data_IF_632498859796
#
_entry.id   IF_632498859796
#
_cell.length_a   1.000
_cell.length_b   1.000
_cell.length_c   1.000
_cell.angle_alpha   90.00
_cell.angle_beta   90.00
_cell.angle_gamma   90.00
#
_symmetry.space_group_name_H-M   'P 1'
#
loop_
_entity.id
_entity.type
_entity.pdbx_description
1 polymer ?
#
# COMPACT_ATOMS: atom_id res chain seq x y z
N UNK A 1 -29.40 -2.58 12.38
CA UNK A 1 -29.76 -2.79 10.88
C UNK A 1 -29.20 -3.98 10.64
N UNK A 2 -29.62 -5.28 10.24
CA UNK A 2 -29.08 -6.66 9.46
C UNK A 2 -28.79 -6.46 8.08
N UNK A 3 -27.50 -6.63 7.78
CA UNK A 3 -27.46 -7.03 6.64
C UNK A 3 -26.68 -8.43 6.12
N UNK A 4 -27.82 -8.67 5.13
CA UNK A 4 -27.18 -10.20 4.44
C UNK A 4 -26.28 -10.15 3.09
N UNK A 5 -25.45 -10.29 3.34
CA UNK A 5 -24.50 -11.01 1.95
C UNK A 5 -24.73 -11.66 1.10
N UNK A 6 -25.66 -12.92 1.53
CA UNK A 6 -26.54 -13.73 0.63
C UNK A 6 -27.11 -13.22 -1.12
N UNK A 7 -26.58 -13.80 -2.06
CA UNK A 7 -27.33 -13.26 -3.07
C UNK A 7 -26.75 -11.66 -3.50
N UNK A 8 -26.27 -10.80 -2.67
CA UNK A 8 -26.04 -9.59 -2.74
C UNK A 8 -25.07 -9.00 -4.26
N UNK A 9 -25.34 -8.17 -5.00
CA UNK A 9 -24.49 -7.89 -6.06
C UNK A 9 -22.98 -7.22 -5.23
N UNK A 10 -22.14 -8.02 -6.17
CA UNK A 10 -20.24 -7.99 -5.73
C UNK A 10 -19.77 -6.39 -5.88
N UNK A 11 -20.80 -4.74 -6.08
CA UNK A 11 -20.65 -3.61 -5.77
C UNK A 11 -21.11 -2.74 -4.98
N UNK A 12 -22.56 -3.46 -4.10
CA UNK A 12 -22.90 -3.13 -2.82
C UNK A 12 -21.74 -3.85 -1.91
N UNK A 13 -21.72 -4.80 -2.22
CA UNK A 13 -20.56 -5.81 -0.90
C UNK A 13 -19.29 -4.86 -0.81
N UNK A 14 -19.05 -4.76 -2.26
CA UNK A 14 -17.34 -3.60 -2.29
C UNK A 14 -17.83 -2.48 -1.44
N UNK A 15 -18.77 -1.84 -1.92
CA UNK A 15 -19.47 -0.48 -1.23
C UNK A 15 -19.54 -0.60 1.03
N UNK A 16 -19.89 -2.20 1.24
CA UNK A 16 -19.98 -2.19 2.47
C UNK A 16 -18.99 -2.51 3.14
N UNK A 17 -17.99 -2.88 2.74
CA UNK A 17 -16.89 -3.49 3.06
C UNK A 17 -15.89 -2.61 2.90
N UNK A 18 -15.71 -1.44 2.36
CA UNK A 18 -14.97 -0.42 2.25
C UNK A 18 -15.39 0.78 3.30
N UNK A 19 -16.65 0.60 3.54
CA UNK A 19 -17.56 1.64 4.57
C UNK A 19 -17.43 0.99 5.77
N UNK A 20 -17.08 -0.13 6.47
CA UNK A 20 -17.01 -0.87 7.26
C UNK A 20 -15.76 -1.39 8.13
N UNK A 21 -15.20 -1.72 7.22
CA UNK A 21 -13.70 -2.18 7.66
C UNK A 21 -12.70 -1.00 7.02
N UNK A 22 -12.82 -0.17 8.38
CA UNK A 22 -12.01 1.30 8.57
C UNK A 22 -10.86 1.19 9.86
N UNK A 23 -10.38 2.16 9.56
CA UNK A 23 -9.69 2.75 8.38
C UNK A 23 -8.74 1.74 8.16
N UNK A 24 -8.44 2.09 6.92
CA UNK A 24 -7.44 0.39 5.95
C UNK A 24 -6.14 1.27 5.60
N UNK A 25 -5.06 0.13 5.74
CA UNK A 25 -3.61 1.42 5.73
C UNK A 25 -3.58 1.47 3.98
N UNK A 26 -2.63 2.17 3.63
CA UNK A 26 -2.70 2.46 1.94
C UNK A 26 -1.21 1.78 1.81
N UNK A 27 -1.57 1.20 0.93
CA UNK A 27 0.14 0.47 0.28
C UNK A 27 -0.13 1.92 -0.94
N UNK A 28 1.31 2.86 -1.17
CA UNK A 28 1.42 3.43 -2.31
C UNK A 28 2.58 2.86 -2.78
N UNK A 29 2.49 2.22 -4.01
CA UNK A 29 3.43 0.72 -4.33
C UNK A 29 4.14 1.58 -5.40
N UNK A 30 5.41 1.65 -5.39
CA UNK A 30 6.15 1.85 -6.71
C UNK A 30 6.64 0.77 -7.64
N UNK A 31 6.76 0.57 -8.85
CA UNK A 31 7.08 -0.59 -9.82
C UNK A 31 7.80 -0.02 -10.88
N UNK A 32 8.82 -0.98 -11.83
CA UNK A 32 9.17 -0.30 -12.73
C UNK A 32 8.58 -0.91 -14.19
N UNK A 33 8.14 -0.25 -14.45
CA UNK A 33 7.79 -0.04 -15.95
C UNK A 33 8.30 -0.80 -17.14
N UNK A 34 8.09 -1.08 -18.46
CA UNK A 34 8.61 -1.90 -19.02
C UNK A 34 10.24 -1.19 -19.72
N UNK A 35 9.74 0.21 -19.87
CA UNK A 35 10.99 1.06 -20.80
C UNK A 35 11.80 1.60 -19.71
N UNK A 36 11.75 1.48 -18.32
CA UNK A 36 12.72 1.55 -16.98
C UNK A 36 12.15 3.14 -16.33
N UNK A 37 10.75 3.42 -16.54
CA UNK A 37 10.20 4.37 -16.17
C UNK A 37 9.52 3.61 -14.69
N UNK A 38 8.89 4.65 -13.77
CA UNK A 38 8.23 4.44 -12.76
C UNK A 38 6.62 4.44 -12.15
N UNK A 39 5.71 3.14 -12.46
CA UNK A 39 4.27 2.70 -12.04
C UNK A 39 4.61 3.30 -10.74
N UNK A 40 3.52 4.38 -9.98
CA UNK A 40 3.32 5.06 -8.45
C UNK A 40 1.75 4.69 -8.60
N UNK A 41 1.15 3.97 -7.68
CA UNK A 41 0.02 3.53 -7.03
C UNK A 41 -0.94 2.73 -6.26
N UNK A 42 -2.14 3.95 -5.65
CA UNK A 42 -2.23 3.42 -4.15
C UNK A 42 -3.25 2.19 -4.16
N UNK A 43 -2.95 1.17 -2.90
CA UNK A 43 -4.21 0.14 -2.77
C UNK A 43 -4.36 0.23 -1.08
N UNK A 44 -5.58 0.04 -0.99
CA UNK A 44 -6.01 -0.23 0.27
C UNK A 44 -6.68 -1.27 1.12
N UNK A 45 -6.89 -2.27 0.11
CA UNK A 45 -6.86 -3.61 0.40
C UNK A 45 -5.10 -4.18 1.08
N UNK A 46 -4.77 -4.19 2.05
CA UNK A 46 -3.38 -3.83 1.65
C UNK A 46 -3.64 -4.33 3.80
N UNK A 47 -1.99 -5.54 4.17
CA UNK A 47 -2.10 -6.03 5.21
C UNK A 47 -0.62 -6.60 5.56
N UNK A 48 0.12 -6.35 6.76
CA UNK A 48 0.88 -7.69 6.72
C UNK A 48 0.28 -9.43 6.85
N UNK A 49 0.81 -10.01 6.98
CA UNK A 49 0.33 -11.35 7.11
C UNK A 49 1.19 -12.26 7.62
N UNK A 50 2.46 -12.08 7.42
CA UNK A 50 3.12 -13.40 8.48
C UNK A 50 4.97 -12.63 8.42
N UNK A 51 5.24 -13.01 9.98
CA UNK A 51 6.69 -12.20 10.16
C UNK A 51 7.55 -13.31 9.95
N UNK A 52 7.47 -14.51 9.48
CA UNK A 52 7.88 -15.33 9.21
C UNK A 52 7.61 -16.62 8.06
N UNK A 53 8.08 -16.03 6.42
CA UNK A 53 9.00 -14.83 6.63
C UNK A 53 8.54 -13.68 6.56
N UNK A 54 8.82 -12.28 6.59
CA UNK A 54 8.14 -11.13 6.64
C UNK A 54 7.08 -10.81 5.43
N UNK A 55 5.92 -11.12 5.15
CA UNK A 55 4.45 -10.96 4.32
C UNK A 55 4.06 -9.54 4.49
N UNK A 56 3.96 -8.95 3.13
CA UNK A 56 3.22 -7.87 3.35
C UNK A 56 2.13 -8.47 1.91
N UNK A 57 0.65 -8.40 2.08
CA UNK A 57 -0.22 -8.51 0.96
C UNK A 57 -1.12 -7.40 0.52
N UNK A 58 -1.07 -6.99 -0.63
CA UNK A 58 -1.91 -6.08 -1.50
C UNK A 58 -3.14 -6.91 -2.63
N UNK A 59 -4.24 -6.45 -2.59
CA UNK A 59 -4.95 -7.15 -3.25
C UNK A 59 -5.49 -6.20 -4.53
N UNK A 60 -5.18 -6.60 -5.83
CA UNK A 60 -5.07 -6.47 -7.20
C UNK A 60 -5.84 -6.41 -7.93
N UNK A 61 -7.32 -5.42 -8.19
CA UNK A 61 -8.41 -5.81 -9.56
C UNK A 61 -7.64 -5.41 -10.20
N UNK A 62 -8.98 -5.68 -11.37
CA UNK A 62 -8.34 -5.54 -13.09
C UNK A 62 -8.32 -4.21 -13.44
N UNK A 63 -8.20 -3.41 -13.99
CA UNK A 63 -8.73 -2.51 -14.80
C UNK A 63 -9.89 -2.43 -15.33
N UNK A 64 -11.42 -1.34 -14.81
CA UNK A 64 -12.31 -1.55 -14.93
C UNK A 64 -13.02 -1.80 -16.64
N UNK A 65 -12.35 -0.91 -17.55
CA UNK A 65 -12.91 -0.94 -19.26
C UNK A 65 -12.44 -1.90 -19.31
N UNK A 66 -11.75 -2.85 -19.07
CA UNK A 66 -10.99 -4.11 -20.41
C UNK A 66 -10.52 -5.66 -19.58
N UNK A 67 -10.90 -5.72 -18.46
CA UNK A 67 -10.54 -6.61 -17.71
C UNK A 67 -9.00 -7.21 -17.47
N UNK A 68 -8.17 -6.23 -17.92
CA UNK A 68 -6.70 -6.01 -17.83
C UNK A 68 -6.30 -6.30 -16.50
N UNK A 69 -4.84 -6.60 -16.36
CA UNK A 69 -4.61 -6.10 -14.92
C UNK A 69 -3.88 -4.69 -15.08
N UNK A 70 -3.86 -4.33 -13.75
CA UNK A 70 -2.99 -3.25 -13.20
C UNK A 70 -1.61 -3.06 -13.70
N UNK A 71 -1.16 -2.15 -14.32
CA UNK A 71 0.35 -1.91 -14.45
C UNK A 71 1.55 -2.56 -13.42
N UNK A 72 0.75 -1.97 -11.65
CA UNK A 72 1.38 -2.68 -10.75
C UNK A 72 1.86 -3.77 -10.84
N UNK A 73 0.68 -4.80 -11.24
CA UNK A 73 0.47 -6.34 -11.36
C UNK A 73 1.57 -6.75 -12.48
N UNK A 74 1.22 -6.36 -13.15
CA UNK A 74 2.08 -6.54 -13.97
C UNK A 74 3.62 -6.68 -14.07
N UNK A 75 4.05 -5.30 -13.37
CA UNK A 75 4.88 -5.33 -13.30
C UNK A 75 5.85 -5.81 -12.62
N UNK A 76 5.40 -6.19 -11.36
CA UNK A 76 5.45 -7.01 -9.97
C UNK A 76 5.81 -8.58 -10.55
N UNK A 77 5.14 -9.12 -11.39
CA UNK A 77 5.09 -9.96 -11.79
C UNK A 77 6.26 -10.03 -13.29
N UNK A 78 6.51 -9.23 -13.59
CA UNK A 78 7.68 -9.04 -14.84
C UNK A 78 9.26 -9.21 -13.93
N UNK A 79 9.23 -8.34 -12.88
CA UNK A 79 10.30 -7.82 -12.37
C UNK A 79 10.84 -7.88 -10.99
N UNK A 80 9.36 -8.63 -10.37
CA UNK A 80 9.70 -9.06 -8.79
C UNK A 80 9.95 -8.70 -8.05
N UNK A 81 10.36 -7.14 -8.30
CA UNK A 81 10.46 -6.33 -6.76
C UNK A 81 9.56 -5.17 -7.12
N UNK A 82 9.36 -4.18 -5.86
CA UNK A 82 8.46 -3.08 -6.01
C UNK A 82 9.14 -2.75 -4.50
N UNK A 83 8.35 -1.13 -3.82
CA UNK A 83 8.95 -0.86 -2.81
C UNK A 83 7.26 -0.12 -2.73
N UNK A 84 6.83 -0.72 -1.17
CA UNK A 84 5.70 -0.13 -0.71
C UNK A 84 5.49 0.95 0.26
N UNK A 85 5.18 1.94 0.15
CA UNK A 85 5.34 3.28 0.99
C UNK A 85 4.13 3.46 1.58
N UNK A 86 3.99 4.17 3.17
CA UNK A 86 3.35 4.33 3.72
C UNK A 86 3.37 5.62 3.89
N UNK A 87 2.20 6.31 3.49
CA UNK A 87 2.27 7.79 3.32
C UNK A 87 1.64 8.69 4.04
N UNK A 88 2.25 9.43 4.53
CA UNK A 88 1.73 10.60 5.71
C UNK A 88 0.67 11.83 5.23
N UNK A 89 -0.24 12.34 5.72
CA UNK A 89 -1.32 13.13 5.26
C UNK A 89 -0.67 14.31 4.73
N UNK A 90 -0.07 14.64 4.39
CA UNK A 90 0.73 15.75 3.29
C UNK A 90 0.89 15.37 1.62
N UNK A 91 0.96 14.24 1.95
CA UNK A 91 0.68 13.33 0.45
C UNK A 91 -0.18 12.86 0.12
N UNK A 92 -1.82 12.71 0.84
CA UNK A 92 -2.54 12.38 1.17
C UNK A 92 -3.66 12.89 -0.78
N UNK A 93 -3.16 13.95 -0.99
CA UNK A 93 -3.18 14.68 -2.30
C UNK A 93 -2.51 13.91 -3.43
N UNK A 94 -1.29 13.73 -3.30
CA UNK A 94 -0.56 12.56 -4.16
C UNK A 94 -0.89 11.57 -4.66
N UNK A 95 -1.26 10.66 -3.61
CA UNK A 95 -1.85 9.22 -3.27
C UNK A 95 -3.17 9.44 -3.95
N UNK A 96 -3.93 10.88 -4.22
CA UNK A 96 -5.47 10.66 -4.73
C UNK A 96 -4.97 10.57 -6.58
N UNK A 97 -4.28 11.62 -6.41
CA UNK A 97 -3.54 11.46 -7.89
C UNK A 97 -2.91 10.66 -8.38
N UNK A 98 -2.30 10.04 -8.05
CA UNK A 98 -1.43 8.62 -8.43
C UNK A 98 -2.66 7.52 -8.86
N UNK A 99 -4.18 7.55 -8.27
CA UNK A 99 -5.04 6.33 -8.84
C UNK A 99 -5.17 6.43 -9.94
N UNK A 100 -5.38 7.83 -10.67
CA UNK A 100 -6.14 8.16 -11.71
C UNK A 100 -5.28 7.08 -12.93
N UNK A 101 -6.71 6.95 -13.99
CA UNK A 101 -6.25 6.60 -14.84
C UNK A 101 -5.67 6.77 -15.87
N UNK A 102 -4.39 6.19 -15.91
CA UNK A 102 -3.49 6.68 -17.21
C UNK A 102 -3.32 5.57 -18.51
N UNK A 103 -2.92 5.49 -19.29
CA UNK A 103 -2.43 4.57 -20.59
C UNK A 103 -1.46 3.61 -20.06
N UNK A 104 -1.14 2.37 -20.48
CA UNK A 104 -0.36 1.86 -19.98
C UNK A 104 0.86 2.00 -20.27
N UNK A 105 2.20 2.33 -18.94
CA UNK A 105 3.28 2.76 -19.58
C UNK A 105 3.48 3.94 -18.98
N UNK A 106 2.59 4.97 -19.08
CA UNK A 106 2.64 6.00 -18.37
C UNK A 106 3.09 5.92 -17.11
N UNK A 107 4.01 6.66 -16.63
CA UNK A 107 4.65 7.39 -14.99
C UNK A 107 3.75 8.23 -14.29
N UNK A 108 2.94 7.85 -13.33
CA UNK A 108 1.55 8.76 -12.58
C UNK A 108 2.55 9.89 -12.34
N UNK A 109 4.08 9.73 -11.33
CA UNK A 109 5.09 10.81 -11.17
C UNK A 109 5.00 11.62 -11.90
N UNK A 110 5.16 11.62 -13.38
CA UNK A 110 4.67 13.11 -14.78
C UNK A 110 4.06 14.14 -13.93
N UNK A 111 2.88 14.09 -13.65
CA UNK A 111 1.81 14.76 -12.71
C UNK A 111 2.32 15.02 -11.36
N UNK A 112 2.71 14.62 -10.74
CA UNK A 112 3.09 14.65 -9.16
C UNK A 112 4.84 15.27 -9.02
N UNK A 113 4.65 16.55 -8.02
CA UNK A 113 5.48 16.88 -7.43
C UNK A 113 6.50 15.90 -6.32
N UNK A 114 7.20 14.69 -6.91
CA UNK A 114 7.55 13.82 -6.10
C UNK A 114 8.97 13.59 -6.19
N UNK A 115 10.16 13.61 -5.21
CA UNK A 115 11.05 13.57 -5.63
C UNK A 115 11.60 11.77 -5.26
N UNK A 116 12.16 10.50 -6.41
CA UNK A 116 12.38 9.87 -5.59
C UNK A 116 14.17 10.01 -5.31
N UNK A 117 14.42 9.11 -4.48
CA UNK A 117 16.01 8.70 -3.59
C UNK A 117 16.22 7.14 -3.88
N UNK A 118 17.52 7.41 -4.10
CA UNK A 118 18.27 5.63 -4.17
C UNK A 118 18.12 5.15 -2.52
N UNK A 119 17.68 3.81 -2.62
CA UNK A 119 17.30 3.26 -1.23
C UNK A 119 18.15 2.03 -1.30
N UNK A 120 18.84 2.22 -0.42
CA UNK A 120 19.84 1.17 0.00
C UNK A 120 19.56 -0.68 -0.01
N UNK A 121 20.44 -1.06 -0.90
CA UNK A 121 19.90 -2.38 -0.98
C UNK A 121 18.74 -3.03 -1.32
N UNK A 122 17.84 -1.90 -2.29
CA UNK A 122 16.61 -2.12 -3.03
C UNK A 122 17.22 -1.79 -4.75
N UNK A 123 16.39 -2.63 -5.29
CA UNK A 123 17.08 -2.83 -6.66
C UNK A 123 15.86 -1.24 -7.18
N UNK A 124 15.26 -0.71 -6.15
CA UNK A 124 14.22 0.12 -6.94
C UNK A 124 14.22 1.65 -6.00
N UNK A 125 14.06 2.76 -6.43
CA UNK A 125 14.38 4.00 -5.13
C UNK A 125 13.10 3.95 -4.35
N UNK A 126 13.11 4.74 -3.26
CA UNK A 126 12.04 5.32 -2.28
C UNK A 126 11.55 6.61 -2.42
N UNK A 127 10.53 6.67 -2.82
CA UNK A 127 9.77 8.03 -2.16
C UNK A 127 10.67 8.90 -0.75
N UNK A 128 11.08 9.94 -1.78
CA UNK A 128 11.92 10.55 -0.43
C UNK A 128 11.19 11.06 0.67
N UNK A 129 10.05 11.51 0.70
CA UNK A 129 9.39 12.08 1.36
C UNK A 129 8.05 11.65 1.99
N UNK A 130 8.09 10.29 1.73
CA UNK A 130 7.44 9.08 2.46
C UNK A 130 8.23 8.52 3.83
N UNK A 131 7.51 8.85 4.89
CA UNK A 131 8.52 7.99 6.53
C UNK A 131 9.21 7.11 6.47
N UNK A 132 7.99 6.11 5.54
CA UNK A 132 8.37 4.54 5.86
C UNK A 132 8.29 3.65 4.27
N UNK A 133 9.10 3.12 3.78
CA UNK A 133 9.17 2.50 2.63
C UNK A 133 9.59 1.30 3.20
N UNK A 134 8.94 0.07 2.64
CA UNK A 134 9.70 -1.37 2.77
C UNK A 134 9.78 -1.91 1.07
N UNK A 135 11.30 -2.43 1.18
CA UNK A 135 11.46 -2.70 -0.38
C UNK A 135 11.14 -4.59 -0.10
N UNK A 136 10.45 -4.84 -1.12
CA UNK A 136 9.44 -5.61 -1.57
C UNK A 136 10.19 -7.49 -2.71
N UNK A 137 10.57 -8.05 -2.69
CA UNK A 137 10.33 -8.90 -3.64
C UNK A 137 8.98 -9.99 -3.32
N UNK A 138 8.40 -10.44 -4.74
CA UNK A 138 7.54 -11.08 -4.96
C UNK A 138 7.37 -12.17 -4.67
N UNK A 139 6.84 -12.87 -3.60
CA UNK A 139 6.79 -14.05 -2.91
C UNK A 139 5.68 -15.15 -3.93
N UNK A 140 4.73 -14.79 -3.76
CA UNK A 140 3.31 -15.32 -4.69
C UNK A 140 2.88 -14.42 -5.16
N UNK A 141 1.78 -14.94 -6.01
CA UNK A 141 0.55 -14.13 -6.33
C UNK A 141 -0.59 -15.26 -6.52
N UNK A 142 -1.91 -15.01 -5.80
CA UNK A 142 -2.84 -15.91 -6.01
C UNK A 142 -3.92 -15.19 -6.70
N UNK A 143 -4.97 -15.67 -7.99
CA UNK A 143 -5.98 -15.02 -8.26
C UNK A 143 -7.36 -15.60 -7.31
N UNK A 144 -8.66 -14.54 -6.84
CA UNK A 144 -9.68 -14.69 -5.82
C UNK A 144 -10.40 -14.49 -6.62
N UNK A 145 -11.67 -15.15 -6.33
CA UNK A 145 -12.97 -14.98 -6.65
C UNK A 145 -13.32 -14.86 -8.43
N UNK A 146 -14.70 -14.46 -8.53
CA UNK A 146 -15.31 -14.55 -9.84
C UNK A 146 -14.82 -13.10 -10.99
N UNK A 147 -15.18 -12.20 -10.47
CA UNK A 147 -14.31 -11.20 -10.99
C UNK A 147 -12.51 -11.30 -10.41
N UNK A 148 -11.68 -11.44 -11.24
CA UNK A 148 -10.08 -12.00 -10.64
C UNK A 148 -9.40 -10.73 -9.88
N UNK A 149 -9.32 -11.05 -9.00
CA UNK A 149 -8.40 -10.09 -7.85
C UNK A 149 -7.11 -11.26 -7.60
N UNK A 150 -6.36 -10.05 -7.89
CA UNK A 150 -4.60 -10.99 -7.70
C UNK A 150 -4.24 -10.51 -6.11
N UNK A 151 -4.02 -11.40 -5.56
CA UNK A 151 -3.74 -11.40 -3.86
C UNK A 151 -2.26 -11.19 -4.48
N UNK A 152 -0.91 -10.35 -3.84
CA UNK A 152 0.37 -10.43 -4.54
C UNK A 152 0.83 -10.23 -3.12
N UNK A 153 1.75 -11.43 -2.87
CA UNK A 153 2.54 -11.68 -1.60
C UNK A 153 3.84 -10.88 -1.84
N UNK A 154 4.07 -9.98 -1.14
CA UNK A 154 5.40 -8.58 -1.17
C UNK A 154 6.08 -9.95 -0.19
N UNK A 155 7.45 -10.68 0.36
CA UNK A 155 8.29 -10.39 1.07
C UNK A 155 9.09 -9.19 1.23
N UNK A 156 9.19 -8.72 2.57
CA UNK A 156 9.82 -7.72 2.88
C UNK A 156 11.10 -8.11 3.11
N UNK A 157 12.25 -7.60 2.11
CA UNK A 157 13.76 -7.49 1.93
C UNK A 157 14.55 -6.66 3.36
N UNK A 158 13.81 -5.04 3.10
CA UNK A 158 14.17 -4.45 3.81
C UNK A 158 13.44 -3.55 4.30
N UNK A 159 13.26 -2.58 5.40
CA UNK A 159 12.42 -1.78 5.77
C UNK A 159 13.49 -0.04 5.60
N UNK A 160 12.88 0.95 5.37
CA UNK A 160 13.82 2.12 5.72
C UNK A 160 12.18 2.91 6.66
N UNK A 161 12.59 3.54 7.71
CA UNK A 161 11.82 4.24 8.52
C UNK A 161 12.91 5.82 8.75
N UNK A 162 11.97 6.68 8.49
CA UNK A 162 12.17 8.26 9.24
C UNK A 162 13.05 7.82 10.35
N UNK A 163 14.16 8.81 10.30
CA UNK A 163 14.97 9.16 11.97
C UNK A 163 13.92 9.56 13.37
N UNK A 164 13.12 10.58 12.78
CA UNK A 164 12.09 11.01 13.70
C UNK A 164 11.40 10.07 14.13
N UNK A 165 10.82 8.78 13.12
CA UNK A 165 9.78 8.02 13.69
C UNK A 165 10.75 6.51 14.68
N UNK A 166 11.83 6.25 14.02
CA UNK A 166 12.60 5.61 14.67
C UNK A 166 13.07 5.89 16.27
N UNK A 167 13.00 5.20 17.35
CA UNK A 167 13.85 5.20 18.84
C UNK A 167 13.84 3.58 19.49
N UNK A 168 15.20 4.13 20.11
CA UNK A 168 15.15 2.62 21.33
C UNK A 168 14.10 3.40 22.54
N UNK A 169 14.00 1.99 22.73
CA UNK A 169 13.21 2.65 24.14
C UNK A 169 14.73 1.71 25.43
N UNK A 170 13.50 2.03 26.78
CA UNK A 170 14.42 1.71 28.00
C UNK A 170 15.06 0.01 28.18
N UNK A 171 14.60 -0.45 27.01
CA UNK A 171 15.20 -1.88 27.20
C UNK A 171 16.06 -2.38 25.28
N UNK A 172 16.50 -1.28 25.09
CA UNK A 172 17.16 -0.65 23.78
C UNK A 172 16.54 -1.62 22.75
N UNK A 173 15.06 -1.89 22.67
CA UNK A 173 14.61 -2.28 21.77
C UNK A 173 14.32 -1.31 20.82
N UNK A 174 14.88 -1.25 19.37
CA UNK A 174 14.20 -0.37 18.19
C UNK A 174 12.29 -0.62 18.29
N UNK A 175 12.06 0.80 18.88
CA UNK A 175 10.37 0.93 18.67
C UNK A 175 9.95 2.20 17.49
N UNK A 176 9.18 2.20 16.61
CA UNK A 176 8.41 3.09 16.15
C UNK A 176 7.71 4.13 16.54
N UNK A 177 7.65 5.45 16.32
CA UNK A 177 6.63 6.80 17.08
C UNK A 177 5.16 6.53 15.62
N UNK A 178 3.93 5.87 15.81
CA UNK A 178 3.25 6.32 15.24
C UNK A 178 2.83 7.45 14.39
N UNK A 179 2.87 8.55 15.61
CA UNK A 179 2.80 10.26 15.57
C UNK A 179 3.80 10.54 14.60
N UNK A 180 4.89 10.20 14.49
CA UNK A 180 5.83 11.04 13.90
C UNK A 180 6.02 10.30 12.15
N UNK A 181 5.14 8.62 12.22
CA UNK A 181 5.04 8.08 10.95
C UNK A 181 3.87 9.44 10.13
N UNK A 182 2.98 9.59 11.32
CA UNK A 182 1.43 9.68 10.76
C UNK A 182 0.79 9.41 9.38
N UNK A 183 1.07 8.17 9.51
CA UNK A 183 0.57 7.38 8.13
C UNK A 183 -1.39 7.89 7.92
N UNK A 184 -1.90 7.83 6.60
CA UNK A 184 -3.17 7.62 5.94
C UNK A 184 -3.74 6.62 6.36
N UNK A 185 -5.38 6.78 6.93
CA UNK A 185 -5.95 5.59 6.62
C UNK A 185 -7.06 5.97 5.81
N UNK A 186 -7.43 5.40 4.96
CA UNK A 186 -8.55 5.07 4.09
C UNK A 186 -9.64 5.05 4.26
N UNK A 187 -11.17 5.60 4.08
CA UNK A 187 -12.39 5.11 4.64
C UNK A 187 -12.90 5.18 3.68
N UNK A 188 -14.15 5.40 3.63
CA UNK A 188 -15.13 5.20 2.62
C UNK A 188 -14.95 6.38 1.41
N UNK A 189 -15.58 5.97 0.04
CA UNK A 189 -15.24 7.35 -0.63
C UNK A 189 -14.16 7.76 -0.75
N UNK A 190 -13.84 8.96 -1.00
CA UNK A 190 -12.75 9.87 -1.07
C UNK A 190 -12.01 9.95 0.19
N UNK A 191 -12.33 9.62 1.23
CA UNK A 191 -12.37 10.45 2.38
C UNK A 191 -10.95 9.39 3.25
N UNK A 192 -10.17 10.28 3.78
CA UNK A 192 -9.07 10.07 5.19
C UNK A 192 -9.00 9.98 6.16
N UNK A 193 -8.32 9.14 7.06
CA UNK A 193 -8.44 9.59 8.33
C UNK A 193 -6.40 10.02 8.50
N UNK A 194 -6.41 10.59 9.66
CA UNK A 194 -4.76 10.61 9.37
C UNK A 194 -4.83 10.23 11.21
N UNK A 195 -3.43 10.52 11.98
CA UNK A 195 -3.54 10.17 13.20
C UNK A 195 -3.78 10.69 14.02
N UNK A 196 -4.77 9.96 14.99
CA UNK A 196 -5.80 10.61 15.97
C UNK A 196 -5.38 10.23 17.51
N UNK A 197 -6.11 10.76 18.25
CA UNK A 197 -6.00 10.19 19.64
C UNK A 197 -5.16 8.42 20.06
N UNK A 198 -4.24 8.35 20.70
CA UNK A 198 -3.50 7.09 20.77
C UNK A 198 -4.18 6.35 22.39
N UNK A 199 -5.19 5.79 22.17
CA UNK A 199 -5.32 4.71 23.39
C UNK A 199 -3.98 3.98 23.68
N UNK A 200 -3.42 4.23 24.91
CA UNK A 200 -2.57 2.90 25.40
C UNK A 200 -3.48 1.93 26.59
N UNK A 201 -3.90 0.41 25.32
CA UNK A 201 -4.27 -0.15 26.31
C UNK A 201 -3.58 -1.56 26.80
N UNK A 202 -2.82 -1.90 27.80
CA UNK A 202 -2.43 -3.38 28.02
C UNK A 202 -3.18 -4.54 27.61
N UNK A 203 -1.97 -5.08 27.11
CA UNK A 203 -2.76 -6.64 26.77
C UNK A 203 -2.65 -7.16 28.28
N UNK A 204 -4.00 -8.21 28.22
CA UNK A 204 -4.23 -8.91 29.18
C UNK A 204 -2.93 -9.64 29.59
N UNK A 205 -2.36 -10.15 30.24
CA UNK A 205 -1.06 -11.76 31.24
C UNK A 205 -2.03 -12.52 30.41
#
# INVERSE_FOLDING_TARGET
MLIDFEDMDPKDAYHILTQTVIPRPVAWVLSENPDGDYNLAPFSFFTPITSNPPLLMISVGKKPAEGVSKDTRVNIEARKNFVVHIAHRDLAAAVTESSRTLPHGESELKNLDLELVDFEGSSLPRLKDCHVAFACELYDIKEIGAGPQSLVFGKVTRVWVSDDAARYDDKNRLTFSGAAIDPIGRLGGSEYVTFGEILKIPRPS
#
